data_IF_201762535386
#
_entry.id   IF_201762535386
#
_cell.length_a   1.000
_cell.length_b   1.000
_cell.length_c   1.000
_cell.angle_alpha   90.00
_cell.angle_beta   90.00
_cell.angle_gamma   90.00
#
_symmetry.space_group_name_H-M   'P 1'
#
loop_
_entity.id
_entity.type
_entity.pdbx_description
1 polymer ?
#
# COMPACT_ATOMS: atom_id res chain seq x y z
N UNK A 1 5.27 -19.51 15.84
CA UNK A 1 4.45 -19.94 14.60
C UNK A 1 3.80 -18.02 13.98
N UNK A 2 3.78 -16.95 14.92
CA UNK A 2 3.47 -15.89 13.98
C UNK A 2 4.52 -15.39 13.23
N UNK A 3 5.32 -15.78 12.78
CA UNK A 3 6.20 -15.10 11.86
C UNK A 3 5.90 -15.69 10.37
N UNK A 4 5.75 -17.46 10.30
CA UNK A 4 5.24 -17.63 9.37
C UNK A 4 3.94 -17.53 8.82
N UNK A 5 2.78 -17.48 10.11
CA UNK A 5 1.23 -16.63 9.65
C UNK A 5 1.33 -15.11 8.81
N UNK A 6 2.24 -14.86 9.80
CA UNK A 6 2.43 -13.36 8.92
C UNK A 6 3.11 -13.75 7.54
N UNK A 7 3.97 -14.39 6.80
CA UNK A 7 4.17 -14.70 5.66
C UNK A 7 2.96 -15.05 4.48
N UNK A 8 2.19 -15.99 5.26
CA UNK A 8 1.41 -16.33 4.70
C UNK A 8 0.24 -15.74 4.16
N UNK A 9 0.02 -14.58 5.50
CA UNK A 9 -1.02 -13.05 5.30
C UNK A 9 -0.69 -12.34 4.43
N UNK A 10 0.49 -11.98 4.50
CA UNK A 10 1.03 -11.00 3.15
C UNK A 10 1.21 -11.35 1.61
N UNK A 11 1.60 -13.19 1.59
CA UNK A 11 1.26 -13.76 0.14
C UNK A 11 -0.16 -14.18 -0.13
N UNK A 12 -1.01 -13.88 0.98
CA UNK A 12 -2.41 -14.03 0.08
C UNK A 12 -2.91 -13.14 -1.03
N UNK A 13 -3.20 -13.68 -2.08
CA UNK A 13 -3.54 -13.47 -3.43
C UNK A 13 -4.41 -12.09 -3.39
N UNK A 14 -5.58 -11.84 -2.19
CA UNK A 14 -6.25 -11.03 -2.07
C UNK A 14 -5.32 -9.33 -1.87
N UNK A 15 -4.01 -9.72 -1.49
CA UNK A 15 -3.28 -8.48 -1.35
C UNK A 15 -2.49 -8.11 -2.28
N UNK A 16 -2.61 -8.84 -3.35
CA UNK A 16 -1.60 -8.17 -4.74
C UNK A 16 -2.41 -7.11 -5.41
N UNK A 17 -3.37 -6.92 -5.70
CA UNK A 17 -3.90 -5.88 -6.34
C UNK A 17 -4.17 -4.52 -5.90
N UNK A 18 -4.12 -4.62 -4.33
CA UNK A 18 -3.83 -3.34 -3.40
C UNK A 18 -1.89 -2.93 -3.44
N UNK A 19 -1.54 -4.19 -3.14
CA UNK A 19 0.29 -3.78 -3.36
C UNK A 19 0.42 -3.08 -5.14
N UNK A 20 -0.16 -3.80 -6.22
CA UNK A 20 0.08 -3.31 -7.38
C UNK A 20 -0.34 -1.72 -7.19
N UNK A 21 -1.42 -1.24 -6.97
CA UNK A 21 -2.39 0.01 -7.03
C UNK A 21 -1.56 0.94 -5.82
N UNK A 22 -0.70 0.25 -4.83
CA UNK A 22 0.17 0.85 -4.02
C UNK A 22 1.54 1.45 -4.85
N UNK A 23 2.17 0.12 -5.12
CA UNK A 23 3.41 0.62 -6.07
C UNK A 23 3.08 1.57 -7.41
N UNK A 24 2.32 1.06 -8.44
CA UNK A 24 1.98 1.98 -9.25
C UNK A 24 1.33 3.63 -9.00
N UNK A 25 0.54 3.87 -8.14
CA UNK A 25 0.56 5.08 -7.69
C UNK A 25 1.27 5.68 -6.73
N UNK A 26 2.14 5.03 -5.97
CA UNK A 26 3.88 5.62 -5.60
C UNK A 26 4.70 6.16 -6.66
N UNK A 27 4.46 5.20 -7.88
CA UNK A 27 5.56 5.95 -8.81
C UNK A 27 5.22 6.58 -9.59
N UNK A 28 3.71 6.86 -10.05
CA UNK A 28 3.11 8.01 -10.67
C UNK A 28 2.84 9.21 -9.66
N UNK A 29 3.07 9.18 -8.42
CA UNK A 29 3.11 10.28 -7.18
C UNK A 29 4.40 10.79 -6.92
N UNK A 30 5.45 9.99 -6.73
CA UNK A 30 7.28 10.17 -6.75
C UNK A 30 8.13 10.77 -8.29
N UNK A 31 6.97 10.42 -9.29
CA UNK A 31 7.98 10.64 -10.46
C UNK A 31 7.34 12.41 -10.87
N UNK A 32 6.14 12.90 -10.12
CA UNK A 32 5.26 14.40 -10.44
C UNK A 32 6.63 14.98 -9.54
N UNK A 33 6.91 16.61 -10.30
CA UNK A 33 7.93 17.75 -9.72
C UNK A 33 7.16 18.03 -9.05
N UNK A 34 7.50 18.62 -7.65
CA UNK A 34 6.86 19.26 -6.36
C UNK A 34 5.94 18.48 -5.65
N UNK A 35 5.87 17.27 -5.94
CA UNK A 35 5.13 16.36 -5.00
C UNK A 35 6.13 15.59 -3.99
N UNK A 36 6.21 16.20 -2.84
CA UNK A 36 6.81 15.66 -1.88
C UNK A 36 6.14 14.03 -1.01
N UNK A 37 7.33 13.58 -0.89
CA UNK A 37 6.32 12.21 0.18
C UNK A 37 5.23 12.10 0.67
N UNK A 38 4.99 13.42 1.58
CA UNK A 38 3.96 13.65 2.48
C UNK A 38 3.01 13.81 1.73
N UNK A 39 2.83 14.62 0.67
CA UNK A 39 1.62 14.72 0.09
C UNK A 39 1.43 13.51 -1.04
N UNK A 40 1.65 12.57 -1.37
CA UNK A 40 2.09 11.01 -1.88
C UNK A 40 1.38 10.30 -0.65
N UNK A 41 1.52 10.06 0.12
CA UNK A 41 0.89 9.66 1.18
C UNK A 41 -0.56 9.72 1.70
N UNK A 42 -1.23 11.34 1.36
CA UNK A 42 -1.94 11.88 1.30
C UNK A 42 -2.91 11.81 0.34
N UNK A 43 -2.32 11.43 -0.87
CA UNK A 43 -3.54 11.23 -1.80
C UNK A 43 -3.85 9.52 -1.64
N UNK A 44 -2.94 8.81 -1.08
CA UNK A 44 -3.65 7.30 -0.97
C UNK A 44 -4.23 6.87 0.29
N UNK A 45 -4.23 8.09 1.41
CA UNK A 45 -4.96 7.63 2.66
C UNK A 45 -6.54 7.46 1.98
N UNK A 46 -6.73 8.48 1.20
CA UNK A 46 -8.83 7.89 0.87
C UNK A 46 -9.19 6.36 0.48
N UNK A 47 -7.78 5.37 0.17
CA UNK A 47 -7.95 3.95 -0.57
C UNK A 47 -7.89 3.40 0.84
N UNK A 48 -7.15 3.84 1.40
CA UNK A 48 -6.23 3.14 3.07
C UNK A 48 -7.08 3.04 4.04
N UNK A 49 -7.80 4.06 4.20
CA UNK A 49 -9.44 3.97 5.40
C UNK A 49 -10.17 3.20 5.37
N UNK A 50 -10.34 2.83 4.23
CA UNK A 50 -11.50 1.65 3.83
C UNK A 50 -11.06 0.27 4.34
N UNK A 51 -9.60 0.08 4.29
CA UNK A 51 -8.90 -1.39 4.43
C UNK A 51 -8.46 -1.50 5.83
N UNK A 52 -8.44 -3.19 6.03
CA UNK A 52 -8.34 -3.44 7.32
C UNK A 52 -7.00 -3.31 7.05
N UNK A 53 -6.41 -3.37 8.33
CA UNK A 53 -4.77 -2.56 8.83
C UNK A 53 -3.92 -3.71 8.52
N UNK A 54 -4.11 -4.49 7.78
CA UNK A 54 -3.27 -5.18 7.34
C UNK A 54 -2.94 -5.59 5.53
N UNK A 55 -3.76 -5.34 5.05
CA UNK A 55 -3.93 -4.75 4.02
C UNK A 55 -4.09 -3.10 3.37
N UNK A 56 -4.05 -2.99 4.38
CA UNK A 56 -3.47 -1.50 4.36
C UNK A 56 -1.79 -1.43 4.50
N UNK A 57 -1.46 -1.74 5.39
CA UNK A 57 0.05 -1.58 5.16
C UNK A 57 0.82 -2.56 4.48
N UNK A 58 0.33 -3.27 3.34
CA UNK A 58 0.66 -3.99 1.91
C UNK A 58 0.56 -2.64 0.87
N UNK A 59 -0.56 -1.87 0.99
CA UNK A 59 -0.17 -0.87 0.29
C UNK A 59 0.40 0.31 0.05
N UNK A 60 0.94 0.66 1.37
CA UNK A 60 1.98 1.62 1.87
C UNK A 60 3.48 1.20 1.83
#
# INVERSE_FOLDING_TARGET
MAIIQGFLHVLHPLHFPFLFLGVVGGIIVGALPGLTASVGIILLLPFIYHLDASTAMVML
#
